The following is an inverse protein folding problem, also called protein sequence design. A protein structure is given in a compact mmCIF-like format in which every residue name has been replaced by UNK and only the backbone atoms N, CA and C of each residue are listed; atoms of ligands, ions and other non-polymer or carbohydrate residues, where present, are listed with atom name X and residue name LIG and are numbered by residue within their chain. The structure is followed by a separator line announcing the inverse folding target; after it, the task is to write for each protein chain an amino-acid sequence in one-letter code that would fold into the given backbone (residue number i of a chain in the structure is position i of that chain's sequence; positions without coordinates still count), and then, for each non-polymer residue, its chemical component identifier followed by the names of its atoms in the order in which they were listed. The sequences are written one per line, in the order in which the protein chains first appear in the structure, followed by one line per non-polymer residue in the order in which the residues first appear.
data_IF_804834936703
#
_entry.id   IF_804834936703
#
_cell.length_a   1.000
_cell.length_b   1.000
_cell.length_c   1.000
_cell.angle_alpha   90.00
_cell.angle_beta   90.00
_cell.angle_gamma   90.00
#
_symmetry.space_group_name_H-M   'P 1'
#
loop_
_entity.id
_entity.type
_entity.pdbx_description
1 polymer ?
#
# COMPACT_ATOMS: atom_id res chain seq x y z
N UNK A 1 5.78 17.65 -77.94
CA UNK A 1 6.74 17.41 -77.92
C UNK A 1 7.95 17.36 -76.54
N UNK A 2 8.54 16.50 -76.14
CA UNK A 2 8.63 15.99 -74.65
C UNK A 2 9.94 17.71 -74.10
N UNK A 3 9.62 17.77 -73.00
CA UNK A 3 11.18 17.79 -72.56
C UNK A 3 10.82 17.54 -70.46
N UNK A 4 11.23 16.62 -70.03
CA UNK A 4 11.53 16.25 -69.02
C UNK A 4 12.55 17.21 -67.87
N UNK A 5 12.41 17.44 -66.87
CA UNK A 5 13.44 17.90 -65.55
C UNK A 5 12.73 17.67 -64.15
N UNK A 6 13.30 16.36 -63.74
CA UNK A 6 12.98 16.08 -62.87
C UNK A 6 14.15 16.73 -61.60
N UNK A 7 13.34 17.46 -60.45
CA UNK A 7 14.15 17.02 -58.97
C UNK A 7 13.59 17.69 -57.66
N UNK A 8 13.67 16.60 -57.04
CA UNK A 8 13.51 16.12 -55.42
C UNK A 8 12.35 17.27 -54.67
N UNK A 9 11.52 16.13 -54.11
CA UNK A 9 10.72 16.31 -52.99
C UNK A 9 11.38 16.90 -52.18
N UNK A 10 11.34 18.34 -51.71
CA UNK A 10 12.03 18.58 -50.08
C UNK A 10 11.08 17.85 -48.80
N UNK A 11 11.06 16.58 -47.70
CA UNK A 11 10.62 16.56 -47.30
C UNK A 11 11.85 17.49 -45.87
N UNK A 12 10.71 18.34 -44.79
CA UNK A 12 10.73 18.42 -43.77
C UNK A 12 9.65 19.50 -43.27
N UNK A 13 8.90 19.47 -42.29
CA UNK A 13 9.11 18.20 -41.02
C UNK A 13 7.81 19.29 -40.58
N UNK A 14 7.18 18.10 -40.07
CA UNK A 14 6.28 18.05 -38.54
C UNK A 14 5.58 19.38 -38.20
N UNK A 15 4.28 18.89 -38.66
CA UNK A 15 3.29 19.67 -37.53
C UNK A 15 3.35 19.33 -36.33
N UNK A 16 3.77 21.11 -35.41
CA UNK A 16 4.06 21.25 -34.30
C UNK A 16 2.06 21.07 -33.36
N UNK A 17 1.90 19.35 -33.46
CA UNK A 17 1.01 19.36 -33.21
C UNK A 17 1.46 18.52 -31.47
N UNK A 18 1.47 19.52 -30.38
CA UNK A 18 1.52 19.75 -29.17
C UNK A 18 1.44 18.52 -28.59
N UNK A 19 2.48 16.99 -27.75
CA UNK A 19 1.61 15.92 -27.19
C UNK A 19 0.78 16.63 -26.32
N UNK A 20 -0.47 15.95 -26.88
CA UNK A 20 -1.28 16.54 -25.79
C UNK A 20 -1.42 15.12 -24.87
N UNK A 21 -0.83 15.96 -23.90
CA UNK A 21 -0.73 15.58 -22.20
C UNK A 21 -1.95 14.75 -22.02
N UNK A 22 -1.55 13.44 -22.11
CA UNK A 22 -2.74 12.13 -22.29
C UNK A 22 -2.98 12.02 -20.79
N UNK A 23 -3.51 13.00 -19.97
CA UNK A 23 -4.16 13.03 -18.51
C UNK A 23 -4.02 11.00 -18.08
N UNK A 24 -2.76 10.41 -17.44
CA UNK A 24 -3.24 9.64 -16.76
C UNK A 24 -3.71 9.82 -15.85
N UNK A 25 -5.07 9.33 -15.76
CA UNK A 25 -6.27 8.88 -14.31
C UNK A 25 -5.73 8.28 -13.76
N UNK A 26 -4.21 8.53 -13.19
CA UNK A 26 -4.44 7.17 -12.12
C UNK A 26 -5.36 7.63 -11.13
N UNK A 27 -5.89 5.99 -10.69
CA UNK A 27 -6.89 6.44 -9.37
C UNK A 27 -6.19 6.64 -8.60
N UNK A 28 -6.97 7.64 -7.80
CA UNK A 28 -6.63 8.47 -6.64
C UNK A 28 -6.00 7.64 -5.28
N UNK A 29 -4.74 7.16 -5.08
CA UNK A 29 -5.15 6.32 -4.12
C UNK A 29 -5.32 7.20 -2.48
N UNK A 30 -5.82 6.83 -1.65
CA UNK A 30 -6.06 7.27 -0.50
C UNK A 30 -5.29 6.50 0.09
N UNK A 31 -4.58 7.39 1.18
CA UNK A 31 -3.86 6.94 2.32
C UNK A 31 -4.29 7.86 3.97
N UNK A 32 -4.68 6.47 4.43
CA UNK A 32 -5.08 6.77 6.35
C UNK A 32 -3.74 6.71 6.91
N UNK A 33 -3.51 7.65 7.86
CA UNK A 33 -2.27 7.22 8.94
C UNK A 33 -3.27 7.66 9.88
N UNK A 34 -2.71 5.96 11.28
CA UNK A 34 -3.16 6.56 12.23
C UNK A 34 -1.82 6.49 13.42
N UNK A 35 -1.66 7.74 14.14
CA UNK A 35 -0.90 7.97 14.81
C UNK A 35 -1.57 7.90 16.37
N UNK A 36 -0.41 7.72 17.08
CA UNK A 36 -0.44 8.24 18.77
C UNK A 36 -0.18 9.30 19.03
N UNK A 37 -0.89 10.10 19.88
CA UNK A 37 -1.23 11.40 20.16
C UNK A 37 -0.36 12.05 21.85
N UNK A 38 -0.29 10.49 22.50
CA UNK A 38 0.39 10.35 24.00
C UNK A 38 1.40 9.24 23.81
N UNK A 39 1.81 8.69 24.78
CA UNK A 39 2.63 7.86 25.52
C UNK A 39 2.06 6.38 24.94
N UNK A 40 1.44 6.19 24.18
CA UNK A 40 0.98 4.74 23.91
C UNK A 40 -0.60 4.29 24.31
N UNK A 41 -0.72 3.06 24.04
CA UNK A 41 -1.83 2.67 24.42
C UNK A 41 -3.41 3.40 24.90
N UNK A 42 -3.65 4.08 23.17
CA UNK A 42 -4.58 4.75 23.19
C UNK A 42 -5.58 4.25 22.21
N UNK A 43 -5.29 2.54 22.28
CA UNK A 43 -6.41 1.97 21.32
C UNK A 43 -6.14 2.23 19.76
N UNK A 44 -5.04 2.06 19.45
CA UNK A 44 -5.08 2.26 17.66
C UNK A 44 -5.32 1.41 17.09
N UNK A 45 -4.63 0.15 17.85
CA UNK A 45 -5.35 -1.24 16.70
C UNK A 45 -6.94 -1.21 16.54
N UNK A 46 -7.50 -0.66 17.47
CA UNK A 46 -8.94 -0.68 17.54
C UNK A 46 -9.63 0.14 16.27
N UNK A 47 -8.61 0.68 16.26
CA UNK A 47 -9.06 2.10 15.38
C UNK A 47 -8.22 1.61 13.86
N UNK A 48 -7.08 0.45 13.66
CA UNK A 48 -6.79 -0.01 12.61
C UNK A 48 -7.98 -0.93 11.78
N UNK A 49 -8.66 -1.64 13.00
CA UNK A 49 -9.53 -2.73 12.61
C UNK A 49 -10.41 -2.53 12.44
N UNK A 50 -11.52 -1.30 12.69
CA UNK A 50 -12.43 -0.55 11.58
C UNK A 50 -11.63 -0.11 10.85
N UNK A 51 -11.38 0.21 10.61
CA UNK A 51 -10.49 1.16 8.94
C UNK A 51 -10.28 -0.12 8.09
N UNK A 52 -9.30 -1.22 8.87
CA UNK A 52 -8.90 -2.46 7.84
C UNK A 52 -10.30 -2.89 7.07
N UNK A 53 -11.48 -3.15 7.59
CA UNK A 53 -12.86 -3.52 6.70
C UNK A 53 -12.83 -3.13 5.64
N UNK A 54 -12.88 -1.63 4.96
CA UNK A 54 -12.92 -1.20 4.07
C UNK A 54 -11.23 -0.81 2.99
N UNK A 55 -10.31 -1.20 4.37
CA UNK A 55 -8.87 -0.88 2.84
C UNK A 55 -8.69 -2.40 2.47
N UNK A 56 -7.96 -1.92 1.32
CA UNK A 56 -7.06 -2.77 -0.09
C UNK A 56 -6.03 -2.97 0.67
N UNK A 57 -5.15 -2.44 1.75
CA UNK A 57 -3.87 -2.70 2.17
C UNK A 57 -3.90 -1.87 3.21
N UNK A 58 -3.20 -2.60 4.30
CA UNK A 58 -2.69 -2.14 5.93
C UNK A 58 -1.77 -2.19 5.75
N UNK A 59 -0.70 -1.38 6.51
CA UNK A 59 1.00 -1.63 6.57
C UNK A 59 1.39 -1.20 7.92
N UNK A 60 2.45 -1.60 8.68
CA UNK A 60 2.98 -0.85 9.86
C UNK A 60 4.21 -0.52 9.16
N UNK A 61 4.47 0.50 9.29
CA UNK A 61 5.76 1.21 9.24
C UNK A 61 7.09 1.25 9.86
N UNK A 62 6.64 1.42 11.36
CA UNK A 62 7.27 1.38 12.60
C UNK A 62 7.51 0.67 13.58
N UNK A 63 8.34 0.37 14.71
CA UNK A 63 8.25 -0.03 15.69
C UNK A 63 8.43 -1.94 16.13
N UNK A 64 8.66 -1.90 17.19
CA UNK A 64 8.90 -3.85 17.25
C UNK A 64 7.60 -4.56 17.72
N UNK A 65 7.54 -5.65 18.46
CA UNK A 65 6.30 -6.48 18.83
C UNK A 65 5.97 -5.75 20.93
N UNK A 66 6.11 -4.84 21.24
CA UNK A 66 6.53 -4.14 22.24
C UNK A 66 5.14 -3.70 22.77
N UNK A 67 4.16 -4.04 22.18
CA UNK A 67 2.84 -3.83 22.17
C UNK A 67 1.76 -4.44 21.73
N UNK A 68 0.81 -5.52 21.83
CA UNK A 68 -0.19 -6.23 21.19
C UNK A 68 -1.55 -5.77 21.06
N UNK A 69 -2.15 -5.97 20.38
CA UNK A 69 -3.32 -6.32 19.83
C UNK A 69 -4.56 -7.27 19.78
N UNK A 70 -5.41 -7.44 20.84
CA UNK A 70 -6.24 -8.62 20.22
C UNK A 70 -7.28 -8.70 19.69
N UNK A 71 -7.68 -8.95 18.67
CA UNK A 71 -8.78 -9.71 17.94
C UNK A 71 -9.76 -10.35 18.50
N UNK A 72 -11.10 -10.43 17.95
CA UNK A 72 -12.12 -11.66 18.73
C UNK A 72 -12.79 -11.68 17.33
N UNK A 73 -12.51 -13.00 16.24
CA UNK A 73 -13.71 -13.45 15.22
C UNK A 73 -14.00 -14.61 15.11
N UNK A 74 -15.40 -14.33 15.17
CA UNK A 74 -16.34 -15.92 15.42
C UNK A 74 -16.09 -16.67 16.48
N UNK A 75 -16.00 -15.95 17.67
CA UNK A 75 -15.36 -16.57 19.09
C UNK A 75 -13.77 -16.65 19.29
N UNK A 76 -12.69 -16.70 18.35
CA UNK A 76 -11.33 -16.96 18.02
C UNK A 76 -10.50 -15.83 18.11
N UNK A 77 -9.87 -15.68 19.48
CA UNK A 77 -9.10 -14.67 19.76
C UNK A 77 -7.67 -14.59 19.25
N UNK A 78 -7.27 -13.67 18.49
CA UNK A 78 -6.09 -13.78 17.63
C UNK A 78 -5.06 -12.67 18.15
N UNK A 79 -3.86 -12.79 18.97
CA UNK A 79 -3.24 -11.60 19.46
C UNK A 79 -1.62 -11.19 18.43
N UNK A 80 -2.21 -9.98 18.19
CA UNK A 80 -1.16 -9.43 16.70
C UNK A 80 -0.36 -8.35 17.65
N UNK A 81 0.95 -8.77 17.06
CA UNK A 81 2.32 -7.85 18.03
C UNK A 81 3.11 -7.05 17.32
N UNK A 82 3.26 -7.93 15.80
CA UNK A 82 4.22 -7.20 14.52
C UNK A 82 3.19 -7.16 13.80
N UNK A 83 2.84 -8.33 13.20
CA UNK A 83 1.36 -8.61 12.23
C UNK A 83 0.44 -7.24 12.07
N UNK A 84 -0.01 -6.20 11.22
CA UNK A 84 -1.54 -5.83 11.45
C UNK A 84 -2.40 -6.66 11.89
N UNK A 85 -3.24 -6.34 12.52
CA UNK A 85 -4.63 -7.00 12.78
C UNK A 85 -5.58 -7.01 11.36
N UNK A 86 -5.52 -5.99 10.40
CA UNK A 86 -6.26 -6.12 8.94
C UNK A 86 -5.69 -7.48 8.37
N UNK A 87 -5.17 -8.20 8.93
CA UNK A 87 -4.74 -9.14 7.92
C UNK A 87 -5.61 -10.01 8.06
N UNK A 88 -6.55 -10.33 8.88
CA UNK A 88 -7.88 -10.78 9.04
C UNK A 88 -8.59 -10.76 7.95
N UNK A 89 -8.90 -9.96 6.95
CA UNK A 89 -9.67 -9.59 5.83
C UNK A 89 -8.98 -10.10 4.61
N UNK A 90 -9.26 -11.24 4.53
CA UNK A 90 -8.85 -12.05 2.87
C UNK A 90 -9.18 -10.84 2.18
N UNK A 91 -9.13 -10.32 2.13
CA UNK A 91 -8.99 -8.79 0.50
C UNK A 91 -7.83 -7.98 1.04
N UNK A 92 -7.94 -8.26 1.91
CA UNK A 92 -6.64 -6.91 2.18
C UNK A 92 -4.94 -7.58 2.32
N UNK A 93 -4.52 -7.05 1.73
CA UNK A 93 -3.16 -7.10 1.43
C UNK A 93 -1.67 -6.61 2.92
N UNK A 94 -1.24 -7.38 3.49
CA UNK A 94 -0.84 -6.66 5.14
C UNK A 94 0.86 -6.54 4.76
N UNK A 95 1.60 -5.96 4.78
CA UNK A 95 2.51 -4.72 5.04
C UNK A 95 3.47 -4.38 5.95
N UNK A 96 4.28 -5.04 6.26
CA UNK A 96 5.13 -4.82 7.08
C UNK A 96 6.82 -4.20 6.72
N UNK A 97 6.79 -2.36 7.13
CA UNK A 97 8.21 -1.84 6.36
C UNK A 97 9.53 -2.10 7.20
N UNK A 98 10.22 -2.05 6.33
CA UNK A 98 11.95 -2.90 6.99
C UNK A 98 12.16 -2.40 8.06
N UNK A 99 11.86 -1.19 8.67
CA UNK A 99 12.24 -0.81 9.74
C UNK A 99 10.77 -1.03 11.14
N UNK A 100 9.70 -1.49 10.95
CA UNK A 100 9.27 -2.45 11.81
C UNK A 100 9.80 -3.99 12.00
N UNK A 101 10.49 -4.63 10.97
CA UNK A 101 11.15 -6.22 11.22
C UNK A 101 12.10 -6.12 12.42
N UNK A 102 11.43 -7.07 13.48
CA UNK A 102 12.45 -7.37 14.77
C UNK A 102 13.14 -8.94 13.94
N UNK A 103 14.16 -9.53 14.90
CA UNK A 103 14.74 -10.73 14.35
C UNK A 103 13.81 -12.19 13.48
N UNK A 104 14.08 -12.11 12.30
CA UNK A 104 12.88 -13.33 12.05
C UNK A 104 12.15 -14.36 12.76
N UNK A 105 12.97 -14.88 13.80
CA UNK A 105 12.25 -15.75 14.46
C UNK A 105 11.33 -15.79 15.21
N UNK A 106 10.86 -14.40 15.86
CA UNK A 106 9.90 -13.58 16.38
C UNK A 106 8.91 -13.45 15.51
N UNK A 107 8.69 -13.38 13.65
CA UNK A 107 7.58 -13.38 13.10
C UNK A 107 6.92 -14.53 13.02
N UNK A 108 7.76 -15.81 12.95
CA UNK A 108 6.83 -16.91 12.68
C UNK A 108 6.97 -17.83 14.32
N UNK A 109 6.47 -17.63 15.19
CA UNK A 109 6.43 -17.95 16.66
C UNK A 109 4.83 -18.83 16.56
N UNK A 110 4.06 -18.98 15.86
CA UNK A 110 2.89 -19.80 16.02
C UNK A 110 1.67 -19.48 14.43
N UNK A 111 0.71 -20.56 15.04
CA UNK A 111 -0.11 -19.98 13.99
C UNK A 111 -0.92 -19.34 14.47
N UNK A 112 -0.73 -17.81 14.11
CA UNK A 112 -1.64 -16.28 14.37
C UNK A 112 -2.00 -16.46 15.65
N UNK A 113 -1.05 -17.23 17.03
CA UNK A 113 -1.67 -17.08 17.90
C UNK A 113 -0.86 -16.36 19.08
N UNK A 114 0.52 -15.82 18.18
CA UNK A 114 1.54 -15.09 18.70
C UNK A 114 2.49 -13.78 18.00
N UNK A 115 1.53 -13.79 16.62
CA UNK A 115 2.77 -12.60 16.08
C UNK A 115 2.28 -11.48 15.95
#
# INVERSE_FOLDING_TARGET
MMSNVQHLNGMNGDSLASPRKRSRSTPESKVIVILGAQWGDEGKGKVVDMLATEADIVCRCQGGNNAGHTVVVNGTEYDFHLLPSGIINPKCTSIIGKKSLPSLPFVFQGPFKYC
#
